data_IF_074553443903
#
_entry.id   IF_074553443903
#
_cell.length_a   1.000
_cell.length_b   1.000
_cell.length_c   1.000
_cell.angle_alpha   90.00
_cell.angle_beta   90.00
_cell.angle_gamma   90.00
#
_symmetry.space_group_name_H-M   'P 1'
#
loop_
_entity.id
_entity.type
_entity.pdbx_description
1 polymer ?
#
# COMPACT_ATOMS: atom_id res chain seq x y z
N UNK A 1 -1.08 -12.94 -1.61
CA UNK A 1 0.07 -12.36 -0.64
C UNK A 1 -0.99 -11.75 0.65
N UNK A 2 -0.09 -11.55 1.22
CA UNK A 2 -0.88 -10.83 2.78
C UNK A 2 -0.62 -9.39 2.81
N UNK A 3 -1.38 -8.54 3.29
CA UNK A 3 -1.39 -7.68 2.95
C UNK A 3 -0.14 -6.89 4.26
N UNK A 4 0.36 -7.78 5.40
CA UNK A 4 1.95 -7.15 6.03
C UNK A 4 2.63 -7.17 4.99
N UNK A 5 2.78 -8.38 3.96
CA UNK A 5 4.30 -8.85 2.88
C UNK A 5 3.89 -7.23 1.97
N UNK A 6 2.89 -6.95 1.76
CA UNK A 6 2.87 -6.12 0.21
C UNK A 6 3.53 -5.07 1.07
N UNK A 7 2.40 -4.36 2.46
CA UNK A 7 3.24 -3.16 3.02
C UNK A 7 5.29 -3.29 3.20
N UNK A 8 5.52 -4.20 3.41
CA UNK A 8 6.91 -4.72 3.70
C UNK A 8 7.60 -4.07 2.03
N UNK A 9 7.02 -4.76 1.38
CA UNK A 9 6.97 -4.66 -0.27
C UNK A 9 7.44 -3.00 -0.87
N UNK A 10 6.30 -2.12 -0.48
CA UNK A 10 5.93 -1.07 -0.73
C UNK A 10 6.85 -0.26 0.09
N UNK A 11 7.42 -0.85 1.24
CA UNK A 11 8.59 0.27 2.01
C UNK A 11 9.94 0.21 1.43
N UNK A 12 10.41 -1.39 0.99
CA UNK A 12 11.45 -1.45 -0.09
C UNK A 12 11.56 -1.06 -0.50
N UNK A 13 10.63 -0.50 -1.64
CA UNK A 13 10.39 0.70 -2.74
C UNK A 13 10.94 2.25 -2.15
N UNK A 14 10.88 2.35 -0.92
CA UNK A 14 10.60 3.88 -0.58
C UNK A 14 9.48 4.58 -0.43
N UNK A 15 8.41 3.87 -0.15
CA UNK A 15 6.83 4.41 0.43
C UNK A 15 7.36 4.67 1.80
N UNK A 16 6.95 5.91 1.87
CA UNK A 16 6.14 5.97 3.56
C UNK A 16 4.65 5.88 3.81
N UNK A 17 4.56 5.53 5.28
CA UNK A 17 3.48 5.33 5.75
C UNK A 17 3.21 6.65 6.82
N UNK A 18 1.55 6.78 6.53
CA UNK A 18 1.33 7.38 8.39
C UNK A 18 -0.05 7.11 8.38
N UNK A 19 -0.43 6.57 9.56
CA UNK A 19 -2.31 6.09 9.56
C UNK A 19 -2.43 7.18 9.63
N UNK A 20 -4.11 6.91 9.07
CA UNK A 20 -5.09 7.88 9.75
C UNK A 20 -6.50 7.12 10.58
N UNK A 21 -7.26 8.03 10.56
CA UNK A 21 -8.49 7.13 11.46
C UNK A 21 -8.77 6.08 11.12
N UNK A 22 -8.95 5.37 10.19
CA UNK A 22 -9.86 4.10 9.38
C UNK A 22 -8.43 3.45 8.45
N UNK A 23 -7.66 4.41 7.20
CA UNK A 23 -6.59 3.62 6.61
C UNK A 23 -5.37 4.35 6.86
N UNK A 24 -4.41 3.22 6.42
CA UNK A 24 -2.93 3.63 6.11
C UNK A 24 -2.87 4.51 4.95
N UNK A 25 -2.21 5.79 5.01
CA UNK A 25 -2.03 6.90 3.85
C UNK A 25 -0.45 6.17 3.42
N UNK A 26 -0.12 5.62 1.97
CA UNK A 26 1.21 5.37 1.53
C UNK A 26 1.84 6.70 0.95
N UNK A 27 2.44 7.14 0.63
CA UNK A 27 3.15 7.62 0.16
C UNK A 27 4.52 7.28 -0.27
N UNK A 28 4.81 7.69 -1.75
CA UNK A 28 6.07 7.27 -2.61
C UNK A 28 6.02 8.56 -3.83
N UNK A 29 7.05 8.89 -4.06
CA UNK A 29 7.16 10.11 -4.84
C UNK A 29 6.41 11.00 -5.66
N UNK A 30 5.92 11.82 -4.67
CA UNK A 30 4.95 12.72 -4.24
C UNK A 30 3.01 12.04 -4.84
N UNK A 31 3.64 10.75 -4.80
CA UNK A 31 2.37 10.19 -5.08
C UNK A 31 1.84 9.48 -3.80
N UNK A 32 0.19 9.41 -3.82
CA UNK A 32 -0.90 8.94 -2.73
C UNK A 32 -1.24 7.81 -2.81
N UNK A 33 -1.78 7.07 -2.05
CA UNK A 33 -2.49 5.70 -1.93
C UNK A 33 -3.48 5.99 -1.02
N UNK A 34 -4.49 4.99 -0.06
CA UNK A 34 -4.46 4.22 1.01
C UNK A 34 -4.93 2.69 0.91
N UNK A 35 -4.32 2.35 2.29
CA UNK A 35 -4.19 0.68 2.16
C UNK A 35 -5.01 0.70 3.69
N UNK A 36 -6.17 -0.62 3.39
CA UNK A 36 -6.94 -0.80 4.54
C UNK A 36 -5.84 -1.64 5.54
N UNK A 37 -6.79 -1.59 6.58
CA UNK A 37 -5.77 -2.51 8.15
C UNK A 37 -6.40 -3.85 8.18
N UNK A 38 -5.92 -4.61 7.67
CA UNK A 38 -5.86 -6.14 7.92
C UNK A 38 -4.81 -6.55 7.70
N UNK A 39 -3.74 -6.90 8.37
CA UNK A 39 -2.56 -6.90 7.90
C UNK A 39 -1.87 -8.51 7.49
N UNK A 40 -3.56 -9.54 8.38
CA UNK A 40 -3.42 -11.11 8.41
C UNK A 40 -4.13 -11.72 7.09
N UNK A 41 -4.99 -10.52 6.06
CA UNK A 41 -6.14 -10.77 5.03
C UNK A 41 -4.98 -10.87 3.80
N UNK A 42 -5.52 -11.84 2.76
CA UNK A 42 -4.30 -11.21 1.47
C UNK A 42 -5.46 -9.93 0.53
N UNK A 43 -4.22 -9.54 0.11
CA UNK A 43 -4.57 -8.33 -0.66
C UNK A 43 -5.08 -8.85 -2.27
N UNK A 44 -6.65 -8.30 -2.25
CA UNK A 44 -7.19 -8.78 -3.64
C UNK A 44 -6.29 -8.06 -4.91
N UNK A 45 -5.93 -9.19 -6.22
CA UNK A 45 -5.12 -8.63 -6.90
C UNK A 45 -5.11 -7.07 -7.58
N UNK A 46 -7.08 -6.52 -8.14
CA UNK A 46 -8.04 -5.54 -8.10
C UNK A 46 -6.94 -4.41 -7.05
N UNK A 47 -6.97 -4.40 -5.97
CA UNK A 47 -6.87 -3.63 -4.88
C UNK A 47 -5.06 -3.16 -5.34
N UNK A 48 -4.16 -4.26 -5.16
CA UNK A 48 -2.99 -4.47 -5.46
C UNK A 48 -2.49 -3.68 -6.60
N UNK A 49 -2.75 -4.02 -7.76
CA UNK A 49 -2.88 -3.56 -9.20
C UNK A 49 -2.97 -1.61 -9.01
N UNK A 50 -4.35 -1.53 -8.26
CA UNK A 50 -4.52 -0.02 -8.30
C UNK A 50 -3.60 0.78 -7.73
N UNK A 51 -3.01 0.00 -6.65
CA UNK A 51 -2.02 0.85 -5.78
C UNK A 51 -0.79 1.32 -6.38
N UNK A 52 -0.50 -0.17 -7.19
CA UNK A 52 0.57 -0.04 -7.92
C UNK A 52 0.65 1.03 -9.07
N UNK A 53 -0.50 1.24 -9.79
CA UNK A 53 -0.78 2.58 -10.58
C UNK A 53 -0.32 3.73 -10.36
N UNK A 54 -1.53 3.85 -9.19
CA UNK A 54 -1.39 5.64 -8.27
C UNK A 54 -0.41 5.48 -7.61
N UNK A 55 0.57 4.76 -7.41
CA UNK A 55 1.95 4.69 -6.58
C UNK A 55 3.35 5.24 -8.39
N UNK A 56 2.48 5.03 -9.32
CA UNK A 56 3.56 5.06 -10.39
C UNK A 56 4.26 3.57 -10.63
N UNK A 57 4.23 2.59 -9.46
CA UNK A 57 5.50 1.67 -9.67
C UNK A 57 4.83 0.58 -11.09
N UNK A 58 3.96 0.95 -11.68
CA UNK A 58 3.46 0.10 -12.67
C UNK A 58 2.62 0.07 -13.77
#
# INVERSE_FOLDING_TARGET
MKQSEFKRWLAAQGATFKEGSNHTKVYLNGKQTTLPRHPGQEIGEGLRQAILKQLGLK
#
